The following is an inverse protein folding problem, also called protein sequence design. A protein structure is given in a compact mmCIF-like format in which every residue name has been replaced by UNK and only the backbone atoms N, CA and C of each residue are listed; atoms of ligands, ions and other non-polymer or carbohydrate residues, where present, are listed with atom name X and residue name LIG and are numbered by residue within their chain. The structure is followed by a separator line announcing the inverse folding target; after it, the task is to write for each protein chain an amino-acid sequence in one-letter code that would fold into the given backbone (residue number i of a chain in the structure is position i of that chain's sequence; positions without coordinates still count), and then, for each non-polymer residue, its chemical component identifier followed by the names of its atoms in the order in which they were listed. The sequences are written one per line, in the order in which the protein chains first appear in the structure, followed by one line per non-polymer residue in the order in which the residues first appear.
data_IF_939021690105
#
_entry.id   IF_939021690105
#
_cell.length_a   1.000
_cell.length_b   1.000
_cell.length_c   1.000
_cell.angle_alpha   90.00
_cell.angle_beta   90.00
_cell.angle_gamma   90.00
#
_symmetry.space_group_name_H-M   'P 1'
#
loop_
_entity.id
_entity.type
_entity.pdbx_description
1 polymer ?
#
# COMPACT_ATOMS: atom_id res chain seq x y z
N UNK A 1 -19.95 6.69 7.74
CA UNK A 1 -20.44 5.53 8.10
C UNK A 1 -18.92 4.69 8.83
N UNK A 2 -18.70 3.50 9.46
CA UNK A 2 -17.98 2.98 10.18
C UNK A 2 -17.78 2.38 8.75
N UNK A 3 -16.25 2.67 8.54
CA UNK A 3 -15.44 1.60 7.46
C UNK A 3 -15.32 0.26 8.24
N UNK A 4 -14.57 -0.76 7.16
CA UNK A 4 -14.84 -2.35 7.76
C UNK A 4 -13.34 -1.93 8.59
N UNK A 5 -12.34 -1.13 8.32
CA UNK A 5 -11.49 -1.22 9.90
C UNK A 5 -11.71 -0.78 10.87
N UNK A 6 -12.63 0.01 11.22
CA UNK A 6 -13.87 0.12 12.16
C UNK A 6 -14.41 -1.09 12.71
N UNK A 7 -14.73 -1.66 11.90
CA UNK A 7 -15.72 -3.39 12.42
C UNK A 7 -14.73 -4.01 12.74
N UNK A 8 -13.74 -4.22 12.18
CA UNK A 8 -12.74 -5.31 12.27
C UNK A 8 -11.99 -4.74 14.21
N UNK A 9 -11.73 -3.98 14.14
CA UNK A 9 -11.18 -3.42 14.87
C UNK A 9 -12.10 -3.55 16.36
N UNK A 10 -13.38 -2.85 16.42
CA UNK A 10 -14.80 -3.46 17.02
C UNK A 10 -14.88 -4.70 17.82
N UNK A 11 -14.55 -5.73 16.98
CA UNK A 11 -14.95 -7.28 17.12
C UNK A 11 -13.62 -8.03 17.21
N UNK A 12 -11.96 -7.30 17.31
CA UNK A 12 -10.56 -7.79 18.30
C UNK A 12 -10.77 -9.29 18.24
N UNK A 13 -11.40 -9.14 19.16
CA UNK A 13 -11.60 -10.64 20.02
C UNK A 13 -11.72 -11.66 19.28
N UNK A 14 -12.69 -11.56 18.53
CA UNK A 14 -13.27 -12.67 17.46
C UNK A 14 -12.66 -12.64 16.26
N UNK A 15 -12.40 -11.69 15.68
CA UNK A 15 -11.38 -11.41 14.51
C UNK A 15 -10.01 -11.98 14.11
N UNK A 16 -9.42 -11.38 15.73
CA UNK A 16 -7.79 -11.70 15.39
C UNK A 16 -7.08 -10.50 15.02
N UNK A 17 -6.11 -10.30 15.42
CA UNK A 17 -4.87 -9.16 15.39
C UNK A 17 -4.53 -9.38 13.54
N UNK A 18 -5.03 -10.46 12.71
CA UNK A 18 -4.25 -10.77 11.43
C UNK A 18 -5.45 -10.11 10.14
N UNK A 19 -6.84 -10.02 11.01
CA UNK A 19 -7.71 -8.98 10.17
C UNK A 19 -7.16 -7.73 10.08
N UNK A 20 -6.88 -7.16 10.83
CA UNK A 20 -6.28 -5.73 11.20
C UNK A 20 -5.35 -5.21 10.26
N UNK A 21 -4.73 -6.11 10.13
CA UNK A 21 -3.17 -6.19 9.24
C UNK A 21 -3.28 -6.48 7.95
N UNK A 22 -4.43 -7.49 7.10
CA UNK A 22 -4.76 -7.16 5.91
C UNK A 22 -5.25 -5.98 5.83
N UNK A 23 -6.63 -5.60 6.79
CA UNK A 23 -7.23 -4.28 6.16
C UNK A 23 -6.26 -3.27 5.59
N UNK A 24 -5.41 -3.16 6.71
CA UNK A 24 -4.38 -1.96 6.57
C UNK A 24 -2.98 -2.32 5.13
N UNK A 25 -2.62 -3.69 5.20
CA UNK A 25 -2.29 -4.07 3.97
C UNK A 25 -3.02 -3.79 2.62
N UNK A 26 -4.34 -3.65 2.66
CA UNK A 26 -5.52 -3.20 1.63
C UNK A 26 -5.62 -2.05 1.27
N UNK A 27 -4.81 -0.83 2.55
CA UNK A 27 -4.82 0.37 2.20
C UNK A 27 -5.99 0.93 2.93
N UNK A 28 -6.31 0.44 4.13
CA UNK A 28 -7.67 0.96 5.31
C UNK A 28 -6.67 2.11 5.36
N UNK A 29 -7.71 3.05 5.87
CA UNK A 29 -7.00 4.36 6.21
C UNK A 29 -7.43 4.66 7.50
N UNK A 30 -6.62 4.96 8.42
CA UNK A 30 -7.13 4.77 10.00
C UNK A 30 -7.14 5.71 10.59
N UNK A 31 -7.30 7.04 10.23
CA UNK A 31 -7.46 8.41 10.72
C UNK A 31 -8.95 8.95 10.13
N UNK A 32 -9.51 8.03 9.59
CA UNK A 32 -11.21 8.20 9.23
C UNK A 32 -12.11 7.91 10.40
N UNK A 33 -12.97 8.91 10.44
CA UNK A 33 -14.05 9.45 11.22
C UNK A 33 -15.58 8.64 10.62
N UNK A 34 -16.00 7.97 11.85
CA UNK A 34 -17.33 7.45 11.67
C UNK A 34 -18.20 8.57 11.90
N UNK A 35 -19.79 8.31 12.32
CA UNK A 35 -20.98 9.38 12.33
C UNK A 35 -20.57 9.54 13.62
N UNK A 36 -19.81 8.93 14.61
CA UNK A 36 -19.91 9.15 15.72
C UNK A 36 -18.90 10.13 16.15
N UNK A 37 -18.02 10.62 15.00
CA UNK A 37 -16.82 11.54 14.99
C UNK A 37 -15.84 10.64 15.69
N UNK A 38 -15.56 9.33 15.61
CA UNK A 38 -14.38 8.27 16.05
C UNK A 38 -13.95 7.64 15.00
N UNK A 39 -12.65 7.45 15.04
CA UNK A 39 -11.84 6.32 13.93
C UNK A 39 -11.51 5.29 14.21
N UNK A 40 -10.83 4.01 13.63
CA UNK A 40 -10.74 2.83 14.32
C UNK A 40 -9.73 2.43 15.38
N UNK A 41 -9.16 3.86 15.51
CA UNK A 41 -8.54 3.75 17.33
C UNK A 41 -8.96 3.89 18.39
N UNK A 42 -10.22 4.49 18.47
CA UNK A 42 -11.18 4.82 19.07
C UNK A 42 -12.06 3.67 19.63
N UNK A 43 -12.10 2.33 18.85
CA UNK A 43 -12.44 1.37 19.05
C UNK A 43 -11.93 0.44 19.36
N UNK A 44 -10.48 0.68 20.04
CA UNK A 44 -9.60 -0.09 20.21
C UNK A 44 -9.44 -0.37 21.96
N UNK A 45 -10.31 -0.77 22.40
CA UNK A 45 -10.02 -0.50 24.21
C UNK A 45 -9.81 -2.06 24.32
N UNK A 46 -10.24 -2.78 23.57
CA UNK A 46 -10.52 -4.08 23.74
C UNK A 46 -9.17 -5.17 23.24
N UNK A 47 -8.87 -4.23 22.13
CA UNK A 47 -7.64 -4.68 21.37
C UNK A 47 -6.23 -4.43 21.81
N UNK A 48 -5.75 -5.02 22.94
CA UNK A 48 -4.51 -5.31 23.52
C UNK A 48 -3.28 -4.94 22.27
N UNK A 49 -3.29 -5.53 21.44
CA UNK A 49 -2.22 -5.31 20.04
C UNK A 49 -2.62 -4.30 19.46
N UNK A 50 -3.53 -3.66 19.29
CA UNK A 50 -3.69 -2.70 17.99
C UNK A 50 -2.31 -1.48 18.11
N UNK A 51 -2.26 -0.69 19.29
CA UNK A 51 -1.27 -0.07 19.11
C UNK A 51 0.50 -0.17 18.47
N UNK A 52 0.49 -1.43 18.78
CA UNK A 52 1.57 -2.72 18.32
C UNK A 52 1.39 -3.06 16.61
N UNK A 53 -0.17 -2.85 16.44
CA UNK A 53 -0.31 -3.33 14.98
C UNK A 53 -0.19 -2.20 13.98
N UNK A 54 -0.78 -1.09 14.48
CA UNK A 54 -0.73 0.22 13.77
C UNK A 54 0.85 0.47 13.50
N UNK A 55 1.73 0.15 15.04
CA UNK A 55 3.33 1.08 14.59
C UNK A 55 3.52 0.27 13.97
N UNK A 56 3.70 -1.23 13.80
CA UNK A 56 4.55 -2.00 12.99
C UNK A 56 3.82 -1.79 11.42
N UNK A 57 2.82 -1.39 11.27
CA UNK A 57 2.11 -1.01 9.64
C UNK A 57 3.07 0.14 9.24
N UNK A 58 2.63 1.23 10.12
CA UNK A 58 3.87 2.67 9.75
C UNK A 58 5.02 2.41 9.63
N UNK A 59 5.77 1.68 10.27
CA UNK A 59 7.15 1.31 10.41
C UNK A 59 7.40 0.50 9.24
N UNK A 60 7.00 0.09 8.65
CA UNK A 60 6.99 -0.99 7.12
C UNK A 60 6.35 -0.25 6.18
N UNK A 61 5.42 0.75 6.18
CA UNK A 61 5.35 1.93 5.43
C UNK A 61 6.87 2.96 5.36
N UNK A 62 6.72 3.33 6.12
CA UNK A 62 8.16 4.48 6.27
C UNK A 62 9.54 3.73 6.22
N UNK A 63 9.52 2.25 6.26
CA UNK A 63 10.99 1.56 5.61
C UNK A 63 11.01 1.30 3.98
N UNK A 64 9.97 0.99 3.57
CA UNK A 64 9.76 1.01 2.16
C UNK A 64 9.51 2.15 1.26
N UNK A 65 9.23 3.27 2.38
CA UNK A 65 9.66 4.64 1.40
C UNK A 65 7.30 4.64 0.66
N UNK A 66 6.71 3.66 1.52
CA UNK A 66 5.37 4.38 0.98
C UNK A 66 4.71 5.85 1.92
N UNK A 67 3.53 6.14 0.59
CA UNK A 67 3.21 7.29 1.50
C UNK A 67 1.75 6.43 2.09
N UNK A 68 2.17 7.36 3.80
CA UNK A 68 1.21 7.20 4.62
C UNK A 68 0.03 8.72 4.92
N UNK A 69 -1.09 8.90 4.60
CA UNK A 69 -2.07 9.88 4.41
C UNK A 69 -2.21 9.68 6.31
N UNK A 70 -1.45 10.28 7.14
CA UNK A 70 -1.85 10.32 8.32
C UNK A 70 -1.51 11.70 9.02
N UNK A 71 -2.12 11.84 10.32
CA UNK A 71 -1.29 13.61 10.64
C UNK A 71 -0.40 12.79 11.59
N UNK A 72 0.98 13.68 11.25
CA UNK A 72 1.91 13.63 12.06
C UNK A 72 2.12 13.14 13.71
N UNK A 73 0.88 13.69 14.40
CA UNK A 73 0.76 13.93 15.58
C UNK A 73 0.55 12.25 15.99
N UNK A 74 -0.58 11.55 15.31
CA UNK A 74 -0.97 10.41 15.30
C UNK A 74 -0.15 9.17 15.51
N UNK A 75 0.81 9.59 14.27
CA UNK A 75 2.29 8.62 14.05
C UNK A 75 3.08 9.01 15.35
N UNK A 76 3.20 9.88 15.60
CA UNK A 76 4.16 10.05 16.57
C UNK A 76 3.36 9.41 17.96
N UNK A 77 2.57 9.58 18.09
CA UNK A 77 1.62 9.17 19.47
C UNK A 77 1.46 7.73 19.37
N UNK A 78 1.21 7.10 18.22
CA UNK A 78 1.25 6.12 17.86
C UNK A 78 2.50 4.68 18.20
N UNK A 79 3.64 5.60 17.58
CA UNK A 79 5.01 5.06 18.09
C UNK A 79 5.64 5.20 19.48
N UNK A 80 5.23 6.31 20.16
CA UNK A 80 5.28 6.03 21.50
C UNK A 80 4.43 5.45 22.22
N UNK A 81 3.57 4.54 22.04
CA UNK A 81 2.95 3.40 22.29
C UNK A 81 3.14 2.03 22.20
N UNK A 82 4.60 1.85 20.96
CA UNK A 82 4.60 1.00 20.88
C UNK A 82 5.67 0.27 21.82
N UNK A 83 5.46 -1.24 21.96
CA UNK A 83 5.82 -1.69 23.22
C UNK A 83 7.08 -2.64 23.30
N UNK A 84 7.91 -2.87 21.80
CA UNK A 84 9.12 -3.13 21.35
C UNK A 84 9.91 -2.29 21.32
N UNK A 85 11.41 -2.65 21.21
CA UNK A 85 12.13 -2.02 20.40
C UNK A 85 12.19 -1.57 18.98
N UNK A 86 11.87 -0.05 19.08
CA UNK A 86 11.45 0.13 17.56
C UNK A 86 12.45 -0.23 16.67
N UNK A 87 13.88 0.11 17.19
CA UNK A 87 15.07 -0.02 15.92
C UNK A 87 15.04 -1.65 15.75
N UNK A 88 14.00 -2.68 16.79
CA UNK A 88 14.81 -4.09 16.59
C UNK A 88 13.29 -4.29 15.12
N UNK A 89 12.66 -4.02 15.21
CA UNK A 89 11.20 -3.93 13.93
C UNK A 89 11.92 -3.42 12.88
N UNK A 90 12.39 -2.30 12.94
CA UNK A 90 13.13 -1.75 11.52
C UNK A 90 14.23 -2.52 11.17
N UNK A 91 15.09 -2.94 11.72
CA UNK A 91 15.45 -3.63 11.43
C UNK A 91 15.82 -4.62 10.48
N UNK A 92 14.89 -5.53 10.92
CA UNK A 92 13.75 -6.71 10.28
C UNK A 92 13.11 -6.32 8.75
N UNK A 93 12.26 -5.00 8.95
CA UNK A 93 12.18 -4.29 7.93
C UNK A 93 12.98 -3.94 6.96
N UNK A 94 14.35 -3.27 7.41
CA UNK A 94 15.23 -2.96 6.62
C UNK A 94 16.13 -4.11 5.81
N UNK A 95 16.19 -5.50 6.41
CA UNK A 95 16.68 -6.51 6.04
C UNK A 95 15.57 -7.45 4.60
N UNK A 96 14.42 -7.39 4.94
CA UNK A 96 13.61 -7.64 3.72
C UNK A 96 13.53 -7.14 2.95
N UNK A 97 13.58 -5.72 2.91
CA UNK A 97 13.75 -4.59 2.08
C UNK A 97 14.91 -4.82 1.56
N UNK A 98 15.81 -4.90 1.70
CA UNK A 98 17.41 -5.03 1.02
C UNK A 98 17.05 -6.70 0.63
N UNK A 99 16.80 -7.33 0.96
CA UNK A 99 16.86 -8.95 0.20
C UNK A 99 15.89 -8.80 -1.37
N UNK A 100 14.52 -8.21 -1.22
CA UNK A 100 14.33 -7.67 -2.03
C UNK A 100 14.74 -7.05 -3.28
N UNK A 101 15.22 -6.10 -3.22
CA UNK A 101 16.28 -5.04 -3.77
C UNK A 101 17.45 -5.79 -4.49
N UNK A 102 17.82 -7.01 -4.17
CA UNK A 102 18.79 -7.85 -4.67
C UNK A 102 18.11 -9.16 -5.46
N UNK A 103 16.76 -9.47 -5.07
CA UNK A 103 16.29 -10.82 -5.59
C UNK A 103 15.13 -10.44 -6.94
N UNK A 104 16.47 -10.67 -8.03
CA UNK A 104 16.01 -9.62 -9.59
C UNK A 104 14.88 -10.68 -10.08
N UNK A 105 14.34 -9.99 -10.98
CA UNK A 105 12.95 -10.64 -11.78
C UNK A 105 13.33 -10.30 -13.40
N UNK A 106 14.45 -10.70 -14.07
CA UNK A 106 14.79 -10.40 -15.58
C UNK A 106 15.43 -8.84 -14.98
N UNK A 107 15.05 -7.93 -15.81
CA UNK A 107 15.82 -6.62 -15.77
C UNK A 107 15.03 -5.61 -14.37
N UNK A 108 13.61 -6.24 -13.55
CA UNK A 108 13.43 -5.35 -12.54
C UNK A 108 13.63 -6.64 -11.31
N UNK A 109 13.68 -5.79 -10.13
CA UNK A 109 13.96 -6.68 -8.70
C UNK A 109 12.45 -6.60 -7.97
N UNK A 110 12.11 -6.86 -7.43
CA UNK A 110 11.32 -7.04 -6.35
C UNK A 110 10.66 -6.32 -5.78
N UNK A 111 11.15 -5.35 -5.84
CA UNK A 111 11.27 -4.15 -4.92
C UNK A 111 10.73 -2.92 -5.64
N UNK A 112 10.62 -3.43 -7.13
CA UNK A 112 10.10 -2.50 -8.21
C UNK A 112 8.90 -2.41 -8.06
N UNK A 113 7.99 -3.24 -7.47
CA UNK A 113 6.83 -3.38 -7.16
C UNK A 113 6.33 -2.08 -6.16
N UNK A 114 7.19 -1.89 -5.12
CA UNK A 114 7.11 -0.40 -4.06
C UNK A 114 7.28 0.92 -5.34
N UNK A 115 8.96 0.93 -5.74
CA UNK A 115 9.35 2.07 -6.09
C UNK A 115 9.02 2.67 -7.34
N UNK A 116 8.64 1.47 -8.23
CA UNK A 116 8.03 1.66 -9.74
C UNK A 116 6.26 1.66 -9.97
N UNK A 117 5.54 2.06 -8.38
CA UNK A 117 4.26 2.12 -9.01
C UNK A 117 3.49 3.15 -9.37
N UNK A 118 4.44 4.44 -9.35
CA UNK A 118 3.67 5.37 -10.20
C UNK A 118 3.44 5.32 -11.78
N UNK A 119 4.36 4.50 -12.50
CA UNK A 119 4.11 3.31 -13.62
C UNK A 119 4.51 2.45 -14.16
N UNK A 120 3.78 1.36 -13.52
CA UNK A 120 4.20 0.14 -13.07
C UNK A 120 4.60 -1.02 -14.30
N UNK A 121 5.39 -0.67 -14.97
CA UNK A 121 5.75 -1.18 -16.24
C UNK A 121 6.03 -3.03 -15.87
N UNK A 122 6.55 -3.10 -14.74
CA UNK A 122 6.69 -4.51 -13.87
C UNK A 122 5.36 -5.54 -14.70
N UNK A 123 4.52 -4.76 -13.97
CA UNK A 123 3.05 -6.06 -14.27
C UNK A 123 2.55 -6.61 -15.59
N UNK A 124 3.42 -6.20 -16.54
CA UNK A 124 3.37 -6.90 -18.00
C UNK A 124 3.98 -8.28 -17.61
N UNK A 125 5.66 -8.19 -16.64
CA UNK A 125 6.44 -9.24 -17.22
C UNK A 125 5.73 -10.52 -16.44
N UNK A 126 5.46 -11.54 -17.11
CA UNK A 126 5.03 -12.90 -16.31
C UNK A 126 6.06 -13.24 -15.55
N UNK A 127 6.98 -13.22 -15.68
CA UNK A 127 8.03 -13.76 -14.78
C UNK A 127 7.79 -13.00 -13.14
N UNK A 128 7.01 -12.00 -13.36
CA UNK A 128 6.81 -10.95 -11.79
C UNK A 128 5.74 -11.24 -11.33
N UNK A 129 4.97 -11.48 -11.73
CA UNK A 129 3.81 -12.43 -11.37
C UNK A 129 3.51 -13.64 -10.89
N UNK A 130 4.66 -14.43 -11.49
CA UNK A 130 5.06 -15.65 -10.83
C UNK A 130 6.00 -15.71 -9.78
N UNK A 131 6.60 -14.70 -10.00
CA UNK A 131 7.95 -14.28 -8.57
C UNK A 131 6.67 -13.88 -7.20
N UNK A 132 5.69 -12.89 -7.45
CA UNK A 132 4.37 -12.45 -6.79
C UNK A 132 3.89 -13.81 -5.78
N UNK A 133 2.84 -14.49 -7.07
CA UNK A 133 2.26 -15.73 -6.96
C UNK A 133 2.63 -16.99 -6.15
N UNK A 134 4.26 -16.67 -5.97
CA UNK A 134 5.06 -17.88 -5.27
C UNK A 134 4.49 -18.06 -4.05
N UNK A 135 4.33 -19.56 -3.61
CA UNK A 135 4.28 -19.85 -2.53
C UNK A 135 5.61 -19.42 -1.17
N UNK A 136 6.66 -19.52 -2.32
CA UNK A 136 7.92 -19.43 -1.36
C UNK A 136 8.19 -17.51 -1.29
N UNK A 137 7.34 -16.36 -1.68
CA UNK A 137 7.05 -15.41 -1.42
C UNK A 137 6.98 -15.14 0.48
N UNK A 138 5.97 -15.72 1.18
CA UNK A 138 5.54 -15.64 2.29
C UNK A 138 6.59 -16.45 3.57
N UNK A 139 7.74 -17.08 2.70
CA UNK A 139 8.80 -17.54 3.37
C UNK A 139 10.03 -16.43 3.63
N UNK A 140 9.95 -15.99 2.11
CA UNK A 140 11.68 -15.12 2.20
C UNK A 140 10.93 -14.09 3.00
N UNK A 141 10.07 -13.25 2.87
CA UNK A 141 9.21 -11.82 3.04
C UNK A 141 8.17 -11.63 3.54
N UNK A 142 8.10 -12.57 4.97
CA UNK A 142 7.32 -12.56 5.83
C UNK A 142 6.49 -10.79 6.40
N UNK A 143 7.46 -10.30 6.45
CA UNK A 143 6.48 -9.23 6.44
C UNK A 143 5.66 -8.40 5.52
N UNK A 144 6.74 -8.60 3.93
CA UNK A 144 5.87 -7.90 3.18
C UNK A 144 5.33 -8.67 2.66
N UNK A 145 4.99 -9.81 2.08
CA UNK A 145 4.66 -10.49 1.54
C UNK A 145 3.01 -10.03 0.54
N UNK A 146 2.15 -10.07 1.94
CA UNK A 146 0.78 -9.79 1.54
C UNK A 146 0.81 -8.21 1.09
N UNK A 147 1.71 -7.39 1.42
CA UNK A 147 1.69 -6.34 1.22
C UNK A 147 2.22 -5.96 -0.45
N UNK A 148 3.21 -6.71 -0.74
CA UNK A 148 3.47 -7.00 -2.41
C UNK A 148 2.55 -7.52 -3.28
N UNK A 149 1.60 -8.47 -2.68
CA UNK A 149 0.45 -8.95 -3.36
C UNK A 149 -0.42 -8.21 -3.72
N UNK A 150 -0.64 -6.99 -2.98
CA UNK A 150 -1.85 -6.57 -3.12
C UNK A 150 -1.10 -5.18 -3.45
N UNK A 151 -0.37 -4.84 -3.51
CA UNK A 151 0.55 -3.56 -4.43
C UNK A 151 0.48 -3.94 -5.85
N UNK A 152 0.57 -5.55 -6.07
CA UNK A 152 1.10 -5.84 -7.19
C UNK A 152 -0.50 -5.70 -8.36
N UNK A 153 -1.47 -6.09 -7.30
CA UNK A 153 -2.87 -5.93 -8.40
C UNK A 153 -3.49 -4.88 -8.38
N UNK A 154 -2.95 -3.95 -7.38
CA UNK A 154 -3.07 -2.45 -7.07
C UNK A 154 -2.62 -1.89 -8.99
N UNK A 155 -1.38 -2.36 -8.77
CA UNK A 155 -0.43 -1.73 -10.18
C UNK A 155 -1.03 -2.08 -11.29
N UNK A 156 -1.31 -3.63 -11.48
CA UNK A 156 -2.49 -3.69 -12.52
C UNK A 156 -3.47 -2.84 -12.59
N UNK A 157 -4.48 -2.38 -12.16
CA UNK A 157 -5.37 -1.72 -11.93
C UNK A 157 -4.52 -0.14 -12.61
N UNK A 158 -4.18 0.26 -11.79
CA UNK A 158 -3.51 1.40 -11.89
C UNK A 158 -2.93 1.64 -13.42
N UNK A 159 -2.00 0.25 -13.93
CA UNK A 159 -1.51 0.24 -15.33
C UNK A 159 -3.08 0.55 -16.21
N UNK A 160 -3.84 -0.16 -16.22
CA UNK A 160 -5.20 -0.07 -17.22
C UNK A 160 -5.89 1.43 -17.09
N UNK A 161 -5.62 2.18 -15.96
CA UNK A 161 -6.32 3.12 -15.59
C UNK A 161 -5.49 4.56 -16.32
N UNK A 162 -3.99 4.18 -16.56
CA UNK A 162 -2.95 5.23 -16.76
C UNK A 162 -2.80 4.29 -18.28
N UNK A 163 -3.22 3.42 -19.24
CA UNK A 163 -3.28 3.46 -20.28
C UNK A 163 -5.07 3.78 -21.13
N UNK A 164 -6.11 3.85 -20.16
CA UNK A 164 -7.36 4.66 -20.62
C UNK A 164 -7.24 6.17 -20.65
N UNK A 165 -6.24 6.60 -20.04
CA UNK A 165 -5.74 7.84 -19.60
C UNK A 165 -5.80 9.20 -20.52
N UNK A 166 -4.41 8.08 -21.37
CA UNK A 166 -3.23 8.75 -22.48
C UNK A 166 -4.11 8.71 -23.98
N UNK A 167 -5.17 7.60 -23.54
CA UNK A 167 -6.89 7.42 -24.91
C UNK A 167 -7.37 8.59 -24.88
N UNK A 168 -7.96 8.79 -23.39
CA UNK A 168 -8.82 9.77 -23.49
C UNK A 168 -8.51 11.02 -23.86
N UNK A 169 -6.94 12.01 -23.09
CA UNK A 169 -6.68 12.70 -23.62
C UNK A 169 -6.32 12.83 -24.90
N UNK A 170 -6.07 11.81 -25.16
CA UNK A 170 -5.87 12.15 -27.13
C UNK A 170 -7.06 12.50 -27.58
N UNK A 171 -8.51 12.25 -27.30
CA UNK A 171 -9.74 12.26 -27.96
C UNK A 171 -9.70 13.78 -27.34
N UNK A 172 -9.43 14.54 -27.09
CA UNK A 172 -10.46 15.86 -25.78
C UNK A 172 -9.11 17.23 -26.38
N UNK A 173 -7.77 16.56 -26.55
CA UNK A 173 -6.73 18.12 -26.29
C UNK A 173 -6.59 17.97 -27.71
N UNK A 174 -6.54 18.96 -29.03
CA UNK A 174 -5.80 19.43 -30.00
C UNK A 174 -4.33 19.04 -29.93
N UNK A 175 -3.48 18.92 -28.62
CA UNK A 175 -1.95 19.20 -28.97
C UNK A 175 -1.94 17.70 -29.08
N UNK A 176 -0.98 17.60 -29.89
CA UNK A 176 -0.15 16.03 -30.46
C UNK A 176 0.72 15.64 -29.61
N UNK A 177 1.04 15.49 -28.47
CA UNK A 177 1.65 15.01 -27.41
C UNK A 177 1.91 13.11 -27.54
N UNK A 178 3.27 12.71 -28.14
CA UNK A 178 3.60 11.48 -28.15
C UNK A 178 2.83 10.71 -27.08
N UNK A 179 2.56 9.63 -27.48
CA UNK A 179 1.69 8.54 -25.63
C UNK A 179 2.77 8.97 -24.68
N UNK A 180 4.26 8.55 -24.63
CA UNK A 180 5.26 8.43 -23.80
C UNK A 180 4.83 9.73 -22.69
N UNK A 181 4.45 11.12 -23.70
CA UNK A 181 4.76 12.32 -22.76
C UNK A 181 3.65 12.33 -21.82
N UNK A 182 2.06 11.75 -22.83
CA UNK A 182 0.84 11.97 -21.96
C UNK A 182 0.75 10.72 -20.88
N UNK A 183 1.87 9.68 -20.99
CA UNK A 183 1.54 8.78 -19.73
C UNK A 183 2.60 9.29 -18.60
N UNK A 184 3.65 10.04 -19.20
CA UNK A 184 4.69 11.01 -18.15
C UNK A 184 3.72 11.57 -17.26
N UNK A 185 3.21 12.70 -17.75
CA UNK A 185 2.03 13.50 -17.18
C UNK A 185 1.36 12.74 -16.81
N UNK A 186 0.34 11.73 -17.11
CA UNK A 186 -0.86 11.12 -16.44
C UNK A 186 -0.20 9.77 -15.54
N UNK A 187 0.68 10.01 -15.10
CA UNK A 187 1.64 8.94 -14.28
C UNK A 187 1.71 10.51 -12.60
N UNK A 188 1.82 11.34 -12.61
CA UNK A 188 2.09 12.49 -11.72
C UNK A 188 0.61 11.70 -11.36
N UNK A 189 -0.80 11.27 -11.56
CA UNK A 189 -1.95 11.61 -10.70
C UNK A 189 -2.14 10.18 -10.06
N UNK A 190 -2.66 10.82 -9.01
CA UNK A 190 -3.26 9.26 -8.00
C UNK A 190 -4.65 8.52 -8.67
N UNK A 191 -4.96 7.49 -8.11
CA UNK A 191 -5.44 6.21 -8.99
C UNK A 191 -6.90 6.94 -8.82
N UNK A 192 -6.99 7.95 -7.83
CA UNK A 192 -8.99 8.59 -7.83
C UNK A 192 -8.65 9.72 -8.61
N UNK A 193 -7.75 10.59 -9.05
CA UNK A 193 -7.82 11.57 -9.88
C UNK A 193 -7.82 10.87 -11.02
N UNK A 194 -6.89 9.96 -11.36
CA UNK A 194 -7.31 9.00 -13.03
C UNK A 194 -8.57 8.74 -13.24
N UNK A 195 -9.16 7.85 -11.96
CA UNK A 195 -10.28 7.49 -12.35
C UNK A 195 -11.23 8.75 -12.29
N UNK A 196 -11.39 9.55 -12.09
CA UNK A 196 -12.27 11.25 -12.01
C UNK A 196 -12.14 11.24 -13.46
N UNK A 197 -10.71 11.55 -13.99
CA UNK A 197 -10.53 11.72 -15.82
C UNK A 197 -11.35 10.81 -16.27
N UNK A 198 -11.51 9.73 -16.45
CA UNK A 198 -12.62 8.47 -16.75
C UNK A 198 -14.11 8.86 -16.85
N UNK A 199 -14.33 9.41 -15.69
CA UNK A 199 -16.12 9.60 -15.74
C UNK A 199 -16.48 10.77 -16.54
N UNK A 200 -15.74 11.50 -16.71
CA UNK A 200 -16.39 12.98 -17.77
C UNK A 200 -16.47 12.47 -19.07
#
# INVERSE_FOLDING_TARGET
GRTPLHMVIQYCMWTGDDCAKVFLDYGATMDIKDYRGKTPLDYGEDCINLPNIFSEFIIKAECANLELYLNKKVVSDLLKSYDRPLGSFQTTCLTELKHMKTKKIGSNNLYDVFSQYRDPKFVMKQSMEEAIDSPLLDLEFPLYAQLLRVTFERAKVRRKLLDLAVENVSAKIDITLPNEVKRHIMSYLNDRELKSLLNK
#
